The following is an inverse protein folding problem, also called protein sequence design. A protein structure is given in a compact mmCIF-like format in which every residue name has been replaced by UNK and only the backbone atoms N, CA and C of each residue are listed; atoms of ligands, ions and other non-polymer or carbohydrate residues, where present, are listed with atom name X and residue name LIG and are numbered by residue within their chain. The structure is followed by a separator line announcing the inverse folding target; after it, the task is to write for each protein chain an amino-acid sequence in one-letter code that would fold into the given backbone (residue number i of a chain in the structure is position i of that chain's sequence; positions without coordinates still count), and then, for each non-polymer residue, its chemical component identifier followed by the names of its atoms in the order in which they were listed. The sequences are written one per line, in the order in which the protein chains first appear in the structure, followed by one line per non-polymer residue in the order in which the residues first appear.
data_IF_363570867360
#
_entry.id   IF_363570867360
#
_cell.length_a   1.000
_cell.length_b   1.000
_cell.length_c   1.000
_cell.angle_alpha   90.00
_cell.angle_beta   90.00
_cell.angle_gamma   90.00
#
_symmetry.space_group_name_H-M   'P 1'
#
loop_
_entity.id
_entity.type
_entity.pdbx_description
1 polymer ?
#
# COMPACT_ATOMS: atom_id res chain seq x y z
N UNK A 1 -27.21 30.48 -3.00
CA UNK A 1 -25.89 29.42 -2.25
C UNK A 1 -25.13 30.48 -2.53
N UNK A 2 -24.56 29.94 -1.17
CA UNK A 2 -22.80 31.08 -0.69
C UNK A 2 -21.96 30.64 -1.77
N UNK A 3 -21.39 31.88 -2.14
CA UNK A 3 -20.01 31.78 -2.89
C UNK A 3 -18.84 31.75 -2.29
N UNK A 4 -17.67 31.04 -2.19
CA UNK A 4 -16.46 31.35 -1.58
C UNK A 4 -15.77 31.17 -2.63
N UNK A 5 -14.45 32.31 -2.64
CA UNK A 5 -13.21 32.48 -3.50
C UNK A 5 -12.00 32.29 -3.14
N UNK A 6 -10.63 30.93 -3.60
CA UNK A 6 -9.75 30.81 -3.17
C UNK A 6 -9.13 31.05 -4.48
N UNK A 7 -7.55 31.18 -4.46
CA UNK A 7 -6.51 30.78 -5.44
C UNK A 7 -6.56 29.53 -6.15
N UNK A 8 -6.64 28.58 -4.81
CA UNK A 8 -6.74 26.88 -4.91
C UNK A 8 -7.56 26.21 -3.91
N UNK A 9 -8.63 25.04 -4.96
CA UNK A 9 -9.29 24.25 -3.70
C UNK A 9 -8.83 23.35 -3.62
N UNK A 10 -8.42 22.53 -2.64
CA UNK A 10 -7.95 20.97 -2.18
C UNK A 10 -8.99 20.51 -1.70
N UNK A 11 -9.55 18.97 -2.36
CA UNK A 11 -10.40 17.68 -2.15
C UNK A 11 -9.34 17.32 -1.70
N UNK A 12 -9.72 17.26 0.22
CA UNK A 12 -9.36 16.22 0.89
C UNK A 12 -7.89 16.57 1.87
N UNK A 13 -8.64 16.42 3.39
CA UNK A 13 -7.70 16.94 4.02
C UNK A 13 -6.52 15.94 4.99
N UNK A 14 -5.74 14.99 3.71
CA UNK A 14 -5.09 14.17 3.67
C UNK A 14 -3.30 14.82 3.92
N UNK A 15 -2.72 13.55 3.95
CA UNK A 15 -0.73 14.52 3.41
C UNK A 15 -1.21 15.35 2.34
N UNK A 16 -1.32 14.76 1.18
CA UNK A 16 -1.32 14.99 0.13
C UNK A 16 -2.00 16.82 0.01
N UNK A 17 -3.02 16.78 0.36
CA UNK A 17 -4.01 17.85 0.27
C UNK A 17 -3.26 19.08 1.59
N UNK A 18 -3.10 18.72 2.51
CA UNK A 18 -2.54 19.56 3.52
C UNK A 18 -0.96 20.18 3.08
N UNK A 19 -0.13 19.48 2.18
CA UNK A 19 1.41 19.39 2.16
C UNK A 19 0.94 20.58 0.83
N UNK A 20 0.13 19.98 -0.47
CA UNK A 20 -0.27 21.05 -1.61
C UNK A 20 -0.98 22.72 -0.72
N UNK A 21 -1.89 22.65 0.25
CA UNK A 21 -2.41 23.58 0.54
C UNK A 21 -1.25 24.45 1.39
N UNK A 22 -0.39 24.16 2.28
CA UNK A 22 1.07 24.25 2.38
C UNK A 22 1.36 25.47 1.82
N UNK A 23 2.34 24.13 0.76
CA UNK A 23 2.78 24.76 -0.22
C UNK A 23 2.33 25.94 -1.56
N UNK A 24 1.29 25.93 -1.65
CA UNK A 24 0.59 27.41 -2.13
C UNK A 24 0.58 28.24 -1.16
N UNK A 25 0.06 27.93 0.02
CA UNK A 25 0.27 29.48 0.99
C UNK A 25 1.63 30.12 1.12
N UNK A 26 2.96 29.32 0.87
CA UNK A 26 4.36 29.21 0.74
C UNK A 26 4.11 30.16 -0.54
N UNK A 27 3.74 30.38 -1.55
CA UNK A 27 3.65 30.72 -2.54
C UNK A 27 2.77 32.26 -2.89
N UNK A 28 2.11 32.87 -1.55
CA UNK A 28 0.91 33.64 -1.47
C UNK A 28 0.30 33.70 -2.00
N UNK A 29 -0.72 31.97 -2.41
CA UNK A 29 -1.99 32.03 -2.58
C UNK A 29 -2.72 31.72 -1.86
N UNK A 30 -3.96 32.14 -1.89
CA UNK A 30 -5.19 31.56 -1.14
C UNK A 30 -5.57 30.16 -1.24
N UNK A 31 -5.30 29.23 -0.03
CA UNK A 31 -5.63 28.04 -0.02
C UNK A 31 -6.66 27.50 0.81
N UNK A 32 -7.81 26.44 0.31
CA UNK A 32 -8.31 26.39 0.51
C UNK A 32 -8.70 24.74 0.70
N UNK A 33 -8.73 23.95 1.59
CA UNK A 33 -8.73 22.38 1.86
C UNK A 33 -10.45 22.20 2.26
N UNK A 34 -11.18 21.02 1.62
CA UNK A 34 -12.06 20.74 1.73
C UNK A 34 -11.98 19.35 2.34
N UNK A 35 -12.59 19.05 3.52
CA UNK A 35 -12.43 17.83 4.18
C UNK A 35 -13.82 17.25 4.68
N UNK A 36 -14.53 16.18 3.86
CA UNK A 36 -15.67 15.29 4.58
C UNK A 36 -15.69 15.40 5.71
N UNK A 37 -14.44 15.07 6.78
CA UNK A 37 -15.05 14.74 8.21
C UNK A 37 -15.55 15.75 9.09
N UNK A 38 -16.06 15.50 9.52
CA UNK A 38 -17.02 16.81 10.96
C UNK A 38 -15.45 16.99 11.64
N UNK A 39 -15.06 15.77 12.17
CA UNK A 39 -14.35 15.76 13.65
C UNK A 39 -12.96 16.68 13.69
N UNK A 40 -12.63 17.07 14.59
CA UNK A 40 -11.19 17.76 14.93
C UNK A 40 -10.63 16.98 14.20
N UNK A 41 -10.80 15.49 14.54
CA UNK A 41 -9.43 15.15 13.90
C UNK A 41 -10.48 13.90 13.37
N UNK A 42 -10.38 14.33 12.16
CA UNK A 42 -11.10 13.71 10.86
C UNK A 42 -10.50 12.41 10.97
N UNK A 43 -11.08 11.16 10.68
CA UNK A 43 -10.03 10.31 9.84
C UNK A 43 -10.14 10.07 8.39
N UNK A 44 -8.56 9.72 7.97
CA UNK A 44 -8.61 9.47 6.87
C UNK A 44 -7.19 8.86 6.64
N UNK A 45 -6.44 8.04 5.74
CA UNK A 45 -5.74 7.08 5.64
C UNK A 45 -3.95 8.18 6.31
N UNK A 46 -3.78 8.65 6.51
CA UNK A 46 -2.68 9.32 6.75
C UNK A 46 -2.65 8.87 8.07
N UNK A 47 -3.72 9.08 8.61
CA UNK A 47 -3.69 8.48 10.46
C UNK A 47 -3.70 7.39 10.70
N UNK A 48 -4.02 6.44 9.31
CA UNK A 48 -3.90 4.60 9.74
C UNK A 48 -2.35 4.50 9.27
N UNK A 49 -1.39 5.42 8.92
CA UNK A 49 0.02 4.96 8.58
C UNK A 49 1.04 4.64 9.06
N UNK A 50 1.97 3.76 8.64
CA UNK A 50 2.68 3.55 9.67
C UNK A 50 3.78 4.18 9.74
N UNK A 51 3.74 5.42 8.85
CA UNK A 51 4.61 6.50 9.23
C UNK A 51 6.47 6.62 8.19
N UNK A 52 6.24 5.41 7.79
CA UNK A 52 7.52 5.12 7.03
C UNK A 52 7.45 6.38 5.25
N UNK A 53 8.31 6.66 5.33
CA UNK A 53 8.99 7.32 4.11
C UNK A 53 9.58 6.60 3.60
N UNK A 54 9.55 5.65 1.64
CA UNK A 54 10.34 5.53 1.20
C UNK A 54 10.01 4.92 -0.08
N UNK A 55 10.77 4.62 -1.19
CA UNK A 55 10.68 4.13 -2.24
C UNK A 55 11.29 3.08 -2.21
N UNK A 56 10.10 1.85 -3.01
CA UNK A 56 10.39 0.62 -3.10
C UNK A 56 11.49 -0.01 -1.98
N UNK A 57 10.54 -0.19 -0.57
CA UNK A 57 11.74 -0.37 0.21
C UNK A 57 13.32 -0.08 0.41
N UNK A 58 13.69 1.01 0.21
CA UNK A 58 14.78 1.96 0.15
C UNK A 58 15.30 3.15 0.92
N UNK A 59 15.74 4.02 1.22
CA UNK A 59 15.74 4.82 1.36
C UNK A 59 15.27 5.77 0.29
N UNK A 60 14.32 7.10 0.61
CA UNK A 60 13.63 7.79 -0.29
C UNK A 60 14.82 8.92 -0.32
N UNK A 61 15.80 9.28 0.08
CA UNK A 61 17.19 10.03 -0.03
C UNK A 61 18.14 9.40 -0.90
N UNK A 62 18.36 8.50 -1.32
CA UNK A 62 18.94 7.90 -1.89
C UNK A 62 19.31 8.60 -3.79
N UNK A 63 20.15 8.80 -4.14
CA UNK A 63 20.53 8.99 -5.72
C UNK A 63 18.96 9.04 -6.47
N UNK A 64 18.51 9.99 -7.38
CA UNK A 64 17.42 9.80 -7.61
C UNK A 64 17.84 8.83 -8.92
N UNK A 65 18.97 8.65 -9.54
CA UNK A 65 18.69 8.02 -10.70
C UNK A 65 18.77 6.23 -10.35
N UNK A 66 19.60 6.38 -9.08
CA UNK A 66 19.12 4.99 -8.54
C UNK A 66 18.15 4.17 -7.84
N UNK A 67 17.51 5.50 -7.19
CA UNK A 67 15.45 5.06 -7.21
C UNK A 67 14.71 5.17 -8.53
N UNK A 68 15.14 6.09 -9.63
CA UNK A 68 14.02 5.82 -11.05
C UNK A 68 14.38 4.60 -11.38
N UNK A 69 15.72 4.19 -11.59
CA UNK A 69 15.63 2.96 -12.34
C UNK A 69 15.25 1.74 -11.16
N UNK A 70 15.36 2.14 -10.20
CA UNK A 70 14.72 0.83 -8.88
C UNK A 70 13.10 0.80 -8.95
N UNK A 71 12.28 2.46 -9.13
CA UNK A 71 11.02 2.14 -9.31
C UNK A 71 10.30 1.72 -10.78
N UNK A 72 11.42 1.66 -11.64
CA UNK A 72 11.27 0.71 -12.96
C UNK A 72 10.87 -0.72 -12.92
N UNK A 73 12.33 -1.14 -12.62
CA UNK A 73 12.73 -2.85 -11.73
C UNK A 73 11.58 -3.35 -10.91
N UNK A 74 11.05 -2.42 -10.14
CA UNK A 74 10.21 -2.73 -9.21
C UNK A 74 8.79 -3.05 -9.68
N UNK A 75 8.42 -2.19 -10.35
CA UNK A 75 6.88 -2.29 -10.84
C UNK A 75 7.12 -2.84 -12.27
N UNK A 76 7.81 -3.29 -12.86
CA UNK A 76 7.71 -4.30 -14.28
C UNK A 76 7.42 -3.21 -15.59
N UNK A 77 8.33 -1.85 -15.13
CA UNK A 77 7.55 -1.16 -16.22
C UNK A 77 6.15 -0.42 -16.06
N UNK A 78 5.34 -0.92 -15.62
CA UNK A 78 4.09 -0.66 -15.05
C UNK A 78 3.30 1.08 -14.98
N UNK A 79 4.85 1.92 -14.09
CA UNK A 79 4.97 2.94 -13.48
C UNK A 79 4.93 3.67 -15.13
N UNK A 80 4.62 5.20 -15.18
CA UNK A 80 4.42 6.26 -16.19
C UNK A 80 5.97 6.73 -15.95
N UNK A 81 7.40 6.71 -16.65
CA UNK A 81 8.23 6.83 -16.37
C UNK A 81 8.97 8.19 -15.95
N UNK A 82 7.98 9.49 -16.68
CA UNK A 82 7.72 10.80 -15.86
C UNK A 82 6.92 10.84 -14.70
N UNK A 83 6.63 10.04 -14.20
CA UNK A 83 6.12 10.62 -12.97
C UNK A 83 7.19 9.28 -11.79
N UNK A 84 7.91 8.57 -12.21
CA UNK A 84 8.80 7.36 -11.51
C UNK A 84 10.20 8.34 -11.10
N UNK A 85 10.09 9.32 -12.53
CA UNK A 85 11.44 10.27 -11.99
C UNK A 85 11.14 11.38 -11.22
N UNK A 86 9.70 12.20 -11.35
CA UNK A 86 9.24 12.80 -10.27
C UNK A 86 9.23 12.13 -9.09
N UNK A 87 9.16 11.23 -8.72
CA UNK A 87 9.29 10.47 -7.40
C UNK A 87 10.45 10.18 -6.85
N UNK A 88 11.23 10.14 -7.45
CA UNK A 88 12.80 10.01 -7.27
C UNK A 88 13.17 11.11 -7.43
N UNK A 89 13.10 12.25 -8.17
CA UNK A 89 13.60 13.54 -7.83
C UNK A 89 13.24 13.86 -6.55
N UNK A 90 11.87 13.78 -6.48
CA UNK A 90 11.15 14.60 -5.16
C UNK A 90 11.71 14.00 -3.51
N UNK A 91 12.30 12.48 -3.83
CA UNK A 91 12.26 11.91 -2.40
C UNK A 91 13.36 13.06 -1.02
N UNK A 92 14.47 13.27 -1.53
CA UNK A 92 15.36 13.76 -0.77
C UNK A 92 14.28 15.74 -0.57
N UNK A 93 13.95 15.86 -1.32
CA UNK A 93 13.37 17.23 -1.58
C UNK A 93 11.81 17.46 -0.31
N UNK A 94 11.35 16.08 -0.51
CA UNK A 94 9.87 16.46 0.61
C UNK A 94 10.19 16.21 2.07
N UNK A 95 11.28 15.23 2.15
CA UNK A 95 11.97 15.15 3.57
C UNK A 95 11.98 16.77 4.33
N UNK A 96 13.61 17.28 3.41
CA UNK A 96 13.78 18.42 3.94
C UNK A 96 12.72 19.30 4.24
N UNK A 97 11.73 19.67 3.19
CA UNK A 97 10.54 20.53 3.56
C UNK A 97 9.60 19.93 4.53
N UNK A 98 9.63 18.60 4.96
CA UNK A 98 8.64 18.19 5.33
C UNK A 98 9.27 18.48 7.22
N UNK A 99 10.66 18.23 7.22
CA UNK A 99 11.39 18.67 8.58
C UNK A 99 11.26 20.25 8.79
N UNK A 100 11.57 21.35 7.94
CA UNK A 100 11.39 22.64 7.58
C UNK A 100 9.74 22.71 7.92
N UNK A 101 8.63 22.61 7.86
CA UNK A 101 7.61 22.12 8.57
C UNK A 101 7.11 22.37 9.91
N UNK A 102 8.25 21.59 10.61
CA UNK A 102 8.38 21.31 11.89
C UNK A 102 7.76 19.20 12.15
N UNK A 103 8.07 18.50 11.45
CA UNK A 103 7.74 17.71 11.47
C UNK A 103 9.06 16.32 11.95
N UNK A 104 9.03 15.64 13.11
CA UNK A 104 9.71 15.04 13.48
C UNK A 104 9.98 13.76 12.74
N UNK A 105 11.06 13.19 12.26
CA UNK A 105 11.13 11.94 11.97
C UNK A 105 12.16 10.95 12.81
N UNK A 106 12.13 9.40 12.92
CA UNK A 106 13.45 8.67 13.66
C UNK A 106 13.56 7.86 12.56
N UNK A 107 14.94 7.48 12.99
CA UNK A 107 14.98 5.58 12.65
C UNK A 107 14.48 4.66 13.34
N UNK A 108 13.51 3.68 12.83
CA UNK A 108 12.63 2.69 13.64
C UNK A 108 13.74 1.34 14.00
N UNK A 109 14.43 1.03 12.80
CA UNK A 109 15.17 -0.21 12.92
C UNK A 109 16.32 -0.31 11.77
N UNK A 110 17.54 -1.31 11.67
CA UNK A 110 18.35 -0.96 11.28
C UNK A 110 18.05 -1.30 9.61
N UNK A 111 16.68 -0.97 9.02
CA UNK A 111 16.25 -1.53 7.32
C UNK A 111 16.71 -0.15 6.95
N UNK A 112 17.26 0.37 5.78
CA UNK A 112 16.99 1.07 4.90
C UNK A 112 16.08 1.95 4.88
N UNK A 113 14.73 1.68 4.82
CA UNK A 113 13.18 1.63 4.68
C UNK A 113 12.82 2.17 5.79
N UNK A 114 13.61 1.80 7.13
CA UNK A 114 13.05 2.35 8.07
C UNK A 114 14.07 3.55 8.67
N UNK A 115 14.47 4.28 8.02
CA UNK A 115 15.29 5.52 8.58
C UNK A 115 14.41 6.74 8.76
N UNK A 116 13.38 6.68 8.00
CA UNK A 116 12.65 8.17 7.89
C UNK A 116 10.58 7.89 8.20
N UNK A 117 11.32 7.44 9.05
CA UNK A 117 9.67 7.04 10.01
C UNK A 117 9.34 8.43 11.10
N UNK A 118 7.74 8.61 11.05
CA UNK A 118 7.59 9.51 11.72
C UNK A 118 7.33 9.13 12.91
N UNK A 119 7.55 10.66 13.73
CA UNK A 119 7.87 11.04 15.17
C UNK A 119 6.34 11.08 15.95
N UNK A 120 5.81 10.19 16.79
CA UNK A 120 6.27 9.18 17.17
C UNK A 120 5.35 8.15 16.56
N UNK A 121 6.24 6.85 16.52
CA UNK A 121 5.63 5.78 15.94
C UNK A 121 5.00 5.15 15.78
N UNK A 122 4.16 4.59 15.03
CA UNK A 122 2.88 4.26 15.27
C UNK A 122 2.98 2.71 15.93
N UNK A 123 2.62 2.06 16.89
CA UNK A 123 2.13 1.30 17.73
C UNK A 123 2.38 0.20 17.22
N UNK A 124 2.01 -1.66 18.00
CA UNK A 124 2.23 -2.70 16.97
C UNK A 124 1.04 -3.35 16.00
N UNK A 125 -0.46 -2.36 16.46
CA UNK A 125 -1.16 -2.34 15.90
C UNK A 125 -1.59 -0.84 15.22
N UNK A 126 -0.68 -0.39 14.35
CA UNK A 126 -0.72 0.94 13.39
C UNK A 126 -2.41 0.74 12.40
N UNK A 127 -3.00 1.53 12.77
CA UNK A 127 -4.05 2.02 11.82
C UNK A 127 -5.10 1.94 13.46
N UNK A 128 -5.28 1.47 14.36
CA UNK A 128 -5.74 1.11 15.84
C UNK A 128 -5.76 2.01 16.79
N UNK A 129 -4.36 2.04 16.71
CA UNK A 129 -3.94 2.86 17.94
C UNK A 129 -3.17 4.64 17.19
N UNK A 130 -3.79 5.29 16.70
CA UNK A 130 -3.10 6.47 15.52
C UNK A 130 -3.14 7.46 16.15
N UNK A 131 -4.15 7.59 17.31
CA UNK A 131 -4.27 9.37 17.82
C UNK A 131 -3.00 9.14 18.73
N UNK A 132 -2.03 10.56 18.62
CA UNK A 132 -1.25 10.94 19.03
C UNK A 132 0.08 10.97 18.28
N UNK A 133 0.21 9.62 17.18
CA UNK A 133 1.01 8.90 16.42
C UNK A 133 1.29 9.71 15.43
N UNK A 134 2.51 9.39 14.71
CA UNK A 134 3.43 10.28 13.72
C UNK A 134 2.43 10.65 12.52
N UNK A 135 1.49 10.17 11.95
CA UNK A 135 0.30 10.29 10.73
C UNK A 135 -0.37 11.63 11.82
N UNK A 136 -1.07 11.55 12.66
CA UNK A 136 -2.04 12.34 13.47
C UNK A 136 -1.16 13.69 13.95
N UNK A 137 0.04 13.34 14.61
CA UNK A 137 0.85 14.86 14.79
C UNK A 137 1.09 15.61 13.22
N UNK A 138 1.53 15.20 12.24
CA UNK A 138 2.28 15.57 11.13
C UNK A 138 0.64 16.42 10.28
N UNK A 139 -0.26 15.75 10.17
CA UNK A 139 -2.01 16.36 9.95
C UNK A 139 -1.97 17.35 10.93
N UNK A 140 -1.48 17.98 12.12
CA UNK A 140 -1.98 18.72 13.40
C UNK A 140 -1.09 19.79 13.19
N UNK A 141 0.59 19.74 12.83
CA UNK A 141 1.17 20.57 12.61
C UNK A 141 1.33 21.20 10.95
N UNK A 142 0.65 20.57 10.18
CA UNK A 142 0.66 20.90 9.01
C UNK A 142 -0.74 22.26 8.93
N UNK A 143 -1.66 21.37 9.50
CA UNK A 143 -3.07 22.32 9.52
C UNK A 143 -2.83 23.83 10.25
N UNK A 144 -1.77 23.21 11.96
CA UNK A 144 -1.48 24.93 12.17
C UNK A 144 -0.75 25.44 11.26
N UNK A 145 0.43 25.18 10.63
CA UNK A 145 0.92 25.89 9.71
C UNK A 145 0.16 26.62 8.59
N UNK A 146 -0.78 25.99 8.21
CA UNK A 146 -1.85 26.17 7.07
C UNK A 146 -2.32 27.64 7.49
N UNK A 147 -2.87 27.76 8.47
CA UNK A 147 -3.90 28.33 9.03
C UNK A 147 -3.08 29.73 9.50
N UNK A 148 -2.26 29.82 10.07
CA UNK A 148 -0.72 30.54 10.50
C UNK A 148 -0.24 31.44 9.25
N UNK A 149 -0.59 30.60 7.87
CA UNK A 149 -0.10 31.28 6.65
C UNK A 149 -1.54 32.02 5.81
N UNK A 150 -2.76 31.86 6.56
CA UNK A 150 -4.10 32.43 6.35
C UNK A 150 -4.71 32.08 5.28
N UNK A 151 -4.27 30.00 5.10
CA UNK A 151 -5.03 29.39 4.46
C UNK A 151 -6.47 28.99 5.40
N UNK A 152 -6.82 27.51 4.85
CA UNK A 152 -8.20 27.54 5.19
C UNK A 152 -8.38 25.77 5.06
N UNK A 153 -8.73 25.64 6.22
CA UNK A 153 -9.17 23.48 6.60
C UNK A 153 -10.74 23.75 6.48
N UNK A 154 -11.46 23.32 5.75
CA UNK A 154 -13.10 23.05 6.04
C UNK A 154 -13.06 21.79 6.21
N UNK A 155 -14.35 21.61 7.47
CA UNK A 155 -14.20 20.15 7.86
C UNK A 155 -16.23 19.81 7.56
N UNK A 156 -16.60 18.96 7.19
CA UNK A 156 -18.12 18.68 6.85
C UNK A 156 -18.38 18.64 5.50
N UNK A 157 -17.00 19.33 4.70
CA UNK A 157 -17.43 20.07 3.37
C UNK A 157 -16.74 18.70 2.47
N UNK A 158 -17.99 17.65 2.47
CA UNK A 158 -17.74 16.95 0.97
C UNK A 158 -17.95 17.39 -0.29
N UNK A 159 -16.82 17.56 -1.10
CA UNK A 159 -17.18 17.54 -2.38
C UNK A 159 -17.79 16.97 -3.05
N UNK A 160 -19.02 17.42 -4.15
CA UNK A 160 -19.95 16.49 -4.96
C UNK A 160 -19.63 16.22 -6.49
N UNK A 161 -18.94 17.54 -6.80
CA UNK A 161 -18.59 18.15 -8.24
C UNK A 161 -17.60 18.78 -8.70
N UNK A 162 -17.07 18.70 -9.43
CA UNK A 162 -16.65 19.75 -10.20
C UNK A 162 -17.48 20.51 -11.15
N UNK A 163 -16.57 22.19 -10.77
CA UNK A 163 -18.01 22.88 -11.28
C UNK A 163 -16.91 23.44 -12.90
N UNK A 164 -17.42 23.11 -13.92
CA UNK A 164 -16.89 23.59 -15.14
C UNK A 164 -17.40 25.15 -16.34
N UNK A 165 -16.86 25.86 -16.57
CA UNK A 165 -16.90 26.88 -17.32
C UNK A 165 -16.36 27.32 -19.11
N UNK A 166 -16.87 27.36 -19.75
CA UNK A 166 -16.09 26.94 -21.26
C UNK A 166 -14.98 26.09 -21.40
N UNK A 167 -15.32 24.97 -20.60
CA UNK A 167 -14.55 23.54 -20.68
C UNK A 167 -13.04 23.21 -19.44
N UNK A 168 -13.39 24.59 -18.76
CA UNK A 168 -12.00 25.15 -17.72
C UNK A 168 -12.69 24.48 -16.15
N UNK A 169 -12.30 23.51 -15.38
CA UNK A 169 -12.82 23.76 -14.51
C UNK A 169 -12.30 24.94 -13.34
N UNK A 170 -13.28 25.70 -12.68
CA UNK A 170 -13.58 26.74 -12.23
C UNK A 170 -14.04 26.60 -10.71
N UNK A 171 -14.04 25.50 -9.80
CA UNK A 171 -14.17 25.22 -8.48
C UNK A 171 -14.69 23.68 -8.00
N UNK A 172 -15.64 23.31 -6.94
CA UNK A 172 -16.40 22.72 -6.32
C UNK A 172 -17.30 22.92 -5.97
N UNK A 173 -18.47 22.19 -6.08
CA UNK A 173 -19.41 22.22 -5.59
C UNK A 173 -20.00 20.64 -4.45
N UNK A 174 -19.81 21.49 -2.75
CA UNK A 174 -20.60 20.90 -1.60
C UNK A 174 -21.99 20.57 -1.57
N UNK A 175 -22.23 20.15 -0.62
CA UNK A 175 -23.83 20.00 -0.35
C UNK A 175 -24.44 20.97 -0.52
N UNK A 176 -24.09 22.51 0.36
CA UNK A 176 -24.35 23.67 0.94
C UNK A 176 -23.75 24.77 0.14
N UNK A 177 -22.75 24.66 -0.44
CA UNK A 177 -21.97 25.92 -1.21
C UNK A 177 -20.81 25.46 -2.17
N UNK A 178 -20.60 26.25 -3.21
CA UNK A 178 -20.16 26.36 -4.44
C UNK A 178 -18.41 27.08 -3.95
N UNK A 179 -18.05 26.55 -4.27
CA UNK A 179 -16.30 26.67 -3.75
C UNK A 179 -15.36 27.54 -5.04
N UNK A 180 -15.76 28.65 -5.45
CA UNK A 180 -14.84 29.25 -6.75
C UNK A 180 -13.12 29.23 -6.23
N UNK A 181 -12.50 28.41 -7.40
CA UNK A 181 -11.10 28.80 -7.58
C UNK A 181 -10.51 29.00 -9.14
N UNK A 182 -9.36 28.98 -8.96
CA UNK A 182 -8.29 29.36 -10.32
C UNK A 182 -8.22 27.63 -10.85
N UNK A 183 -7.77 27.10 -9.95
CA UNK A 183 -7.33 25.65 -9.77
C UNK A 183 -7.99 24.67 -8.63
N UNK A 184 -8.09 23.16 -8.75
CA UNK A 184 -8.90 22.29 -8.24
C UNK A 184 -7.53 21.17 -8.49
N UNK A 185 -6.86 21.19 -6.97
CA UNK A 185 -6.41 19.68 -6.58
C UNK A 185 -7.31 18.33 -6.04
N UNK A 186 -7.76 17.02 -6.23
CA UNK A 186 -8.13 16.12 -5.94
C UNK A 186 -7.25 15.17 -5.33
N UNK A 187 -7.10 15.45 -4.26
CA UNK A 187 -6.37 14.83 -2.55
C UNK A 187 -7.20 13.94 -1.85
N UNK A 188 -8.47 13.28 -2.19
CA UNK A 188 -9.19 12.97 -1.25
C UNK A 188 -8.70 11.44 -1.13
N UNK A 189 -7.52 10.80 -1.77
CA UNK A 189 -7.27 9.45 -1.66
C UNK A 189 -7.88 8.28 -2.84
N UNK A 190 -7.67 6.97 -2.40
CA UNK A 190 -8.29 5.94 -3.42
C UNK A 190 -9.83 5.79 -3.14
N UNK A 191 -9.97 4.90 -3.83
CA UNK A 191 -11.46 4.31 -4.06
C UNK A 191 -11.61 2.92 -2.87
N UNK A 192 -10.39 2.49 -2.31
CA UNK A 192 -10.32 0.78 -1.51
C UNK A 192 -11.99 0.55 -0.40
N UNK A 193 -12.49 1.59 -0.37
CA UNK A 193 -13.65 1.81 0.47
C UNK A 193 -14.79 1.41 -0.15
N UNK A 194 -14.97 1.77 -1.80
CA UNK A 194 -16.52 1.57 -2.58
C UNK A 194 -15.89 0.13 -3.21
N UNK A 195 -17.22 -0.82 -2.49
CA UNK A 195 -16.82 -2.30 -3.11
C UNK A 195 -17.32 -2.29 -4.89
N UNK A 196 -18.06 -1.50 -4.91
CA UNK A 196 -18.23 -1.65 -6.63
C UNK A 196 -17.05 -1.48 -7.62
N UNK A 197 -16.13 -0.20 -7.29
CA UNK A 197 -15.11 0.25 -7.79
C UNK A 197 -13.90 -0.84 -7.64
N UNK A 198 -13.87 -1.36 -6.41
CA UNK A 198 -12.88 -2.80 -6.24
C UNK A 198 -13.53 -3.67 -6.59
N UNK A 199 -14.53 -4.03 -7.00
CA UNK A 199 -14.80 -5.42 -8.03
C UNK A 199 -14.56 -5.17 -9.37
N UNK A 200 -14.74 -3.94 -10.08
CA UNK A 200 -14.14 -3.57 -10.92
C UNK A 200 -13.16 -3.62 -11.57
N UNK A 201 -12.26 -3.00 -10.09
CA UNK A 201 -10.68 -3.26 -11.11
C UNK A 201 -9.76 -3.58 -9.94
N UNK A 202 -10.15 -4.50 -9.10
CA UNK A 202 -9.14 -5.04 -8.40
C UNK A 202 -9.09 -6.20 -7.87
N UNK A 203 -10.50 -6.91 -7.33
CA UNK A 203 -10.59 -8.03 -7.20
C UNK A 203 -12.21 -8.20 -7.52
N UNK A 204 -12.23 -9.69 -7.64
CA UNK A 204 -13.94 -10.10 -8.10
C UNK A 204 -14.41 -10.61 -7.17
N UNK A 205 -13.99 -10.26 -5.57
CA UNK A 205 -14.32 -10.61 -4.61
C UNK A 205 -13.71 -9.73 -3.48
N UNK A 206 -14.65 -7.93 -3.27
CA UNK A 206 -13.32 -7.48 -2.48
C UNK A 206 -13.64 -7.43 -1.11
N UNK A 207 -14.76 -8.22 -0.67
CA UNK A 207 -15.31 -8.76 0.78
C UNK A 207 -14.35 -9.53 1.15
N UNK A 208 -13.68 -10.29 0.55
CA UNK A 208 -12.66 -11.53 1.55
C UNK A 208 -10.88 -10.65 0.99
N UNK A 209 -10.92 -9.19 1.25
CA UNK A 209 -10.01 -8.62 1.00
C UNK A 209 -10.47 -7.42 2.71
N UNK A 210 -9.12 -8.02 3.37
CA UNK A 210 -8.79 -7.21 4.60
C UNK A 210 -8.55 -5.70 4.49
N UNK A 211 -9.19 -4.38 5.10
CA UNK A 211 -9.26 -3.11 4.75
C UNK A 211 -8.27 -2.85 6.12
N UNK A 212 -7.16 -1.88 5.94
CA UNK A 212 -6.63 -1.37 6.85
C UNK A 212 -6.22 0.28 6.15
N UNK A 213 -7.51 0.83 6.79
CA UNK A 213 -8.01 2.79 5.83
C UNK A 213 -8.63 3.62 7.11
N UNK A 214 -8.97 4.33 6.67
CA UNK A 214 -9.61 5.23 7.42
C UNK A 214 -11.16 5.03 7.19
N UNK A 215 -11.55 4.27 6.41
CA UNK A 215 -13.09 4.53 5.99
C UNK A 215 -13.59 5.21 5.42
N UNK A 216 -12.85 6.41 4.57
CA UNK A 216 -13.22 7.45 4.18
C UNK A 216 -12.98 7.89 2.78
N UNK A 217 -12.21 6.14 2.03
CA UNK A 217 -11.82 6.65 0.36
C UNK A 217 -12.37 5.73 -0.46
N UNK A 218 -13.85 6.58 -1.08
CA UNK A 218 -14.83 5.93 -1.57
C UNK A 218 -14.53 6.19 -3.46
N UNK A 219 -13.43 6.81 -3.69
CA UNK A 219 -13.69 7.02 -5.18
C UNK A 219 -14.15 8.40 -5.59
N UNK A 220 -14.60 9.44 -4.95
CA UNK A 220 -15.45 10.69 -5.17
C UNK A 220 -14.70 11.55 -6.33
N UNK A 221 -13.40 11.37 -6.00
CA UNK A 221 -12.23 12.37 -6.85
C UNK A 221 -11.98 11.89 -8.30
N UNK A 222 -11.79 10.60 -7.97
CA UNK A 222 -11.83 9.84 -9.40
C UNK A 222 -12.96 9.51 -10.11
N UNK A 223 -14.36 9.78 -9.55
CA UNK A 223 -15.40 9.52 -10.48
C UNK A 223 -15.88 11.25 -11.05
N UNK A 224 -15.51 12.43 -10.15
CA UNK A 224 -15.64 14.04 -10.25
C UNK A 224 -14.37 14.17 -11.81
N UNK A 225 -13.19 13.46 -11.37
CA UNK A 225 -12.44 13.79 -12.55
C UNK A 225 -12.98 12.61 -14.04
N UNK A 226 -13.21 11.77 -13.91
CA UNK A 226 -13.95 11.21 -14.96
C UNK A 226 -15.25 11.58 -15.53
N UNK A 227 -15.92 12.17 -15.04
CA UNK A 227 -16.88 12.81 -15.45
C UNK A 227 -16.75 14.06 -16.27
N UNK A 228 -15.54 14.64 -16.15
CA UNK A 228 -15.11 15.71 -16.93
C UNK A 228 -14.16 15.52 -18.32
N UNK A 229 -13.97 13.65 -18.08
CA UNK A 229 -12.76 13.40 -19.55
C UNK A 229 -11.65 12.74 -19.02
N UNK A 230 -11.75 13.07 -18.19
CA UNK A 230 -10.02 12.30 -17.25
C UNK A 230 -9.64 11.12 -17.67
N UNK A 231 -8.73 10.83 -18.57
CA UNK A 231 -8.20 9.28 -18.32
C UNK A 231 -7.80 8.28 -17.67
N UNK A 232 -8.68 7.17 -17.15
CA UNK A 232 -8.51 7.23 -16.18
C UNK A 232 -7.23 5.58 -16.29
N UNK A 233 -6.25 5.77 -15.42
CA UNK A 233 -5.32 4.84 -15.72
C UNK A 233 -4.43 3.60 -14.34
N UNK A 234 -3.69 2.73 -14.62
CA UNK A 234 -3.21 1.62 -13.06
C UNK A 234 -4.49 1.96 -11.84
N UNK A 235 -5.68 1.45 -12.07
CA UNK A 235 -6.68 1.01 -11.47
C UNK A 235 -6.20 -0.35 -10.88
N UNK A 236 -6.00 -1.13 -11.37
CA UNK A 236 -5.95 -2.96 -11.13
C UNK A 236 -4.37 -3.09 -10.32
N UNK A 237 -4.08 -1.98 -9.40
CA UNK A 237 -3.03 -1.85 -8.79
C UNK A 237 -2.76 -1.41 -7.30
N UNK A 238 -2.87 -2.06 -6.22
CA UNK A 238 -2.92 -1.50 -5.15
C UNK A 238 -1.47 -1.91 -3.98
N UNK A 239 -1.36 -0.92 -2.96
CA UNK A 239 -0.18 -1.35 -1.92
C UNK A 239 -1.04 -1.91 -1.28
N UNK A 240 -0.51 -3.17 -1.06
CA UNK A 240 -0.93 -4.58 0.33
C UNK A 240 -0.06 -5.32 0.33
N UNK A 241 -0.28 -6.00 1.68
CA UNK A 241 0.51 -7.36 1.90
C UNK A 241 -0.03 -8.86 2.12
N UNK A 242 0.20 -9.61 2.16
CA UNK A 242 -0.41 -11.22 2.04
C UNK A 242 -0.36 -11.25 3.81
N UNK A 243 -1.54 -11.73 3.67
CA UNK A 243 -2.06 -12.44 5.46
C UNK A 243 -2.74 -12.94 5.42
N UNK A 244 -2.42 -14.14 6.43
CA UNK A 244 -3.69 -14.71 7.05
C UNK A 244 -5.00 -15.30 6.57
N UNK A 245 -5.50 -16.02 5.97
CA UNK A 245 -7.41 -15.77 5.72
C UNK A 245 -8.06 -15.61 6.96
N UNK A 246 -7.12 -16.50 7.76
CA UNK A 246 -8.45 -16.18 9.45
C UNK A 246 -8.21 -14.77 9.80
N UNK A 247 -7.43 -13.25 9.30
CA UNK A 247 -7.81 -11.78 9.49
C UNK A 247 -9.23 -11.87 9.28
N UNK A 248 -9.14 -12.52 8.37
CA UNK A 248 -11.15 -11.90 7.88
C UNK A 248 -11.67 -11.78 9.47
N UNK A 249 -11.94 -12.37 10.23
CA UNK A 249 -12.79 -12.74 11.05
C UNK A 249 -11.55 -13.07 12.70
N UNK A 250 -10.67 -12.56 12.80
CA UNK A 250 -9.71 -12.92 13.84
C UNK A 250 -8.55 -11.51 13.75
N UNK A 251 -9.32 -10.63 14.28
CA UNK A 251 -8.42 -9.40 14.47
C UNK A 251 -7.12 -9.47 15.31
N UNK A 252 -6.72 -10.46 16.04
CA UNK A 252 -5.19 -10.84 16.21
C UNK A 252 -4.21 -10.73 15.26
N UNK A 253 -4.73 -11.39 14.18
CA UNK A 253 -3.86 -11.41 12.54
C UNK A 253 -4.21 -10.32 11.87
N UNK A 254 -4.36 -9.67 12.09
CA UNK A 254 -4.43 -8.05 11.21
C UNK A 254 -4.23 -6.97 12.19
N UNK A 255 -3.35 -5.92 11.61
CA UNK A 255 -2.64 -5.86 10.59
C UNK A 255 -1.34 -5.98 10.34
N UNK A 256 -0.65 -6.84 10.93
CA UNK A 256 1.16 -6.93 10.81
C UNK A 256 1.36 -8.35 10.65
N UNK A 257 0.33 -9.25 10.68
CA UNK A 257 1.02 -10.42 10.89
C UNK A 257 0.89 -11.21 9.49
N UNK A 258 1.79 -10.46 8.96
CA UNK A 258 2.21 -10.26 7.33
C UNK A 258 2.50 -11.84 6.83
N UNK A 259 2.33 -12.06 5.78
CA UNK A 259 3.02 -13.40 5.30
C UNK A 259 3.98 -13.20 4.19
N UNK A 260 4.31 -11.78 3.91
CA UNK A 260 5.26 -11.14 2.66
C UNK A 260 6.67 -11.95 3.33
N UNK A 261 6.94 -12.02 4.38
CA UNK A 261 8.53 -12.75 4.24
C UNK A 261 8.30 -14.90 3.84
N UNK A 262 6.76 -15.50 4.09
CA UNK A 262 6.73 -16.54 4.18
C UNK A 262 6.59 -16.81 2.52
N UNK A 263 5.61 -16.08 1.84
CA UNK A 263 5.36 -15.87 0.45
C UNK A 263 6.52 -15.52 -0.45
N UNK A 264 7.55 -14.41 0.13
CA UNK A 264 8.68 -14.75 -0.52
C UNK A 264 9.84 -15.71 -0.23
N UNK A 265 10.17 -16.23 0.15
CA UNK A 265 10.56 -17.21 0.42
C UNK A 265 10.50 -18.68 0.09
N UNK A 266 9.24 -19.33 0.38
CA UNK A 266 8.34 -20.77 -0.69
C UNK A 266 7.87 -20.35 -1.45
N UNK A 267 6.95 -21.00 -1.98
CA UNK A 267 6.14 -21.15 -3.00
C UNK A 267 4.81 -20.46 -2.66
N UNK A 268 3.82 -19.57 -3.69
CA UNK A 268 2.78 -19.82 -3.92
C UNK A 268 1.67 -20.09 -4.69
N UNK A 269 0.51 -21.29 -4.12
CA UNK A 269 0.06 -21.86 -5.26
C UNK A 269 -1.64 -21.53 -4.96
N UNK A 270 -2.48 -21.65 -6.27
CA UNK A 270 -3.45 -21.78 -5.88
C UNK A 270 -4.76 -22.80 -5.79
N UNK A 271 -5.92 -22.93 -5.85
CA UNK A 271 -6.36 -24.08 -5.67
C UNK A 271 -6.14 -25.33 -6.87
N UNK A 272 -5.72 -25.23 -7.79
CA UNK A 272 -5.61 -26.10 -8.43
C UNK A 272 -3.66 -27.01 -8.06
N UNK A 273 -3.38 -26.34 -6.98
CA UNK A 273 -1.71 -26.55 -6.49
C UNK A 273 -0.71 -26.05 -7.56
N UNK A 274 -1.03 -24.99 -8.26
CA UNK A 274 -0.06 -24.21 -8.97
C UNK A 274 0.20 -23.18 -8.86
N UNK A 275 1.69 -22.49 -9.22
CA UNK A 275 1.94 -21.67 -8.67
C UNK A 275 1.50 -21.25 -9.94
N UNK A 276 1.56 -19.72 -9.38
CA UNK A 276 -0.01 -18.20 -10.58
C UNK A 276 0.97 -17.20 -10.50
N UNK A 277 2.37 -16.75 -9.86
CA UNK A 277 2.98 -15.69 -9.85
C UNK A 277 4.70 -15.86 -9.49
N UNK A 278 4.93 -14.82 -9.72
CA UNK A 278 6.45 -14.68 -9.45
C UNK A 278 6.75 -14.27 -7.79
N UNK A 279 7.00 -14.79 -6.97
CA UNK A 279 7.20 -14.45 -5.69
C UNK A 279 7.84 -13.91 -5.24
N UNK A 280 9.62 -14.16 -5.89
CA UNK A 280 10.39 -13.05 -5.88
C UNK A 280 10.37 -11.69 -6.25
N UNK A 281 9.06 -11.38 -6.41
CA UNK A 281 8.93 -9.82 -6.56
C UNK A 281 8.48 -9.11 -5.32
N UNK A 282 8.49 -9.78 -4.52
CA UNK A 282 7.78 -8.89 -2.90
C UNK A 282 6.52 -9.30 -2.73
N UNK A 283 6.07 -9.51 -1.61
CA UNK A 283 5.03 -9.66 -0.66
C UNK A 283 3.92 -8.81 -1.29
N UNK A 284 4.19 -7.54 -1.71
CA UNK A 284 3.13 -6.26 -2.32
C UNK A 284 2.43 -7.25 -3.60
N UNK A 285 3.75 -7.90 -4.93
CA UNK A 285 3.20 -7.92 -5.89
C UNK A 285 2.70 -9.37 -5.93
N UNK A 286 2.91 -10.25 -4.65
CA UNK A 286 1.97 -11.76 -4.23
C UNK A 286 0.47 -10.72 -4.07
N UNK A 287 0.70 -10.08 -2.95
CA UNK A 287 -0.64 -9.65 -2.64
C UNK A 287 -1.70 -9.29 -3.97
N UNK A 288 -1.18 -8.45 -4.61
CA UNK A 288 -1.79 -8.09 -6.07
C UNK A 288 -2.42 -9.14 -6.91
N UNK A 289 -1.31 -10.04 -6.96
CA UNK A 289 -1.73 -11.49 -7.48
C UNK A 289 -2.77 -12.30 -6.96
N UNK A 290 -2.87 -12.63 -5.79
CA UNK A 290 -3.57 -13.12 -5.14
C UNK A 290 -5.23 -12.29 -4.94
N UNK A 291 -5.28 -11.46 -4.89
CA UNK A 291 -6.57 -9.68 -5.27
C UNK A 291 -7.20 -10.40 -6.43
N UNK A 292 -6.48 -10.83 -7.92
CA UNK A 292 -6.61 -11.51 -8.92
C UNK A 292 -7.27 -12.38 -9.01
N UNK A 293 -7.17 -13.48 -8.17
CA UNK A 293 -7.31 -14.94 -8.27
C UNK A 293 -9.14 -14.74 -8.11
N UNK A 294 -10.15 -15.73 -8.29
CA UNK A 294 -11.70 -15.87 -8.58
C UNK A 294 -11.80 -16.24 -6.97
N UNK A 295 -11.07 -16.58 -6.58
CA UNK A 295 -11.55 -16.66 -5.27
C UNK A 295 -9.55 -16.13 -4.25
N UNK A 296 -9.59 -15.14 -3.84
CA UNK A 296 -8.13 -14.53 -3.24
C UNK A 296 -8.32 -15.31 -1.65
N UNK A 297 -8.98 -16.47 -1.43
CA UNK A 297 -8.74 -17.36 -0.37
C UNK A 297 -7.97 -18.56 -0.53
N UNK A 298 -8.13 -18.98 -1.83
CA UNK A 298 -7.85 -20.19 -2.28
C UNK A 298 -6.74 -20.24 -2.51
N UNK A 299 -5.35 -19.32 -2.43
CA UNK A 299 -4.70 -19.77 -2.52
C UNK A 299 -3.64 -19.77 -0.94
N UNK A 300 -2.95 -20.56 -1.49
CA UNK A 300 -2.01 -21.57 -0.14
C UNK A 300 -0.33 -21.06 -0.07
N UNK A 301 0.24 -20.72 0.88
CA UNK A 301 1.52 -20.36 0.55
C UNK A 301 2.40 -22.18 1.55
N UNK A 302 3.41 -22.14 0.89
CA UNK A 302 3.82 -24.01 0.71
C UNK A 302 5.48 -23.34 1.36
N UNK A 303 5.97 -24.04 2.09
CA UNK A 303 7.28 -23.70 2.75
C UNK A 303 7.72 -24.51 3.92
N UNK A 304 8.66 -25.04 3.86
CA UNK A 304 9.79 -25.76 4.66
C UNK A 304 10.08 -25.33 5.99
N UNK A 305 10.36 -26.22 7.05
CA UNK A 305 10.79 -25.97 8.40
C UNK A 305 12.30 -24.65 8.48
N UNK A 306 12.71 -25.11 7.71
CA UNK A 306 14.22 -23.66 7.51
C UNK A 306 13.50 -22.52 6.93
N UNK A 307 12.55 -22.58 5.89
CA UNK A 307 11.98 -21.08 5.82
C UNK A 307 11.26 -20.74 6.89
N UNK A 308 10.14 -21.35 7.91
CA UNK A 308 9.71 -21.40 8.78
C UNK A 308 10.33 -20.59 9.89
N UNK A 309 11.63 -21.37 10.27
CA UNK A 309 12.66 -20.50 11.39
C UNK A 309 13.79 -19.65 11.18
N UNK A 310 14.20 -19.20 9.75
CA UNK A 310 14.62 -18.29 8.49
C UNK A 310 13.80 -17.59 8.59
N UNK A 311 13.30 -17.23 7.50
CA UNK A 311 12.56 -16.37 6.87
C UNK A 311 11.01 -15.47 7.85
N UNK A 312 10.58 -16.46 8.14
CA UNK A 312 9.54 -16.34 9.07
C UNK A 312 9.78 -15.58 10.18
N UNK A 313 10.81 -15.85 10.85
CA UNK A 313 10.85 -14.91 12.04
C UNK A 313 12.15 -13.78 11.87
N UNK A 314 11.55 -13.41 10.31
CA UNK A 314 12.29 -12.05 10.31
C UNK A 314 11.52 -10.27 10.01
N UNK A 315 11.42 -9.23 10.13
CA UNK A 315 10.23 -8.39 9.81
C UNK A 315 10.20 -7.68 11.34
N UNK A 316 9.48 -6.46 11.31
CA UNK A 316 9.08 -6.18 12.73
C UNK A 316 8.67 -6.39 13.53
N UNK A 317 7.71 -7.46 12.77
CA UNK A 317 6.66 -8.62 13.65
C UNK A 317 6.78 -9.51 12.36
N UNK A 318 7.82 -10.85 13.62
CA UNK A 318 7.79 -12.09 12.17
C UNK A 318 6.31 -12.72 12.81
N UNK A 319 6.37 -13.72 11.42
CA UNK A 319 5.55 -14.58 11.10
C UNK A 319 5.12 -15.84 12.20
N UNK A 320 6.86 -16.15 13.30
CA UNK A 320 6.98 -17.07 13.46
C UNK A 320 7.72 -16.36 14.96
N UNK A 321 6.72 -16.55 15.83
CA UNK A 321 5.50 -17.34 16.48
C UNK A 321 4.53 -16.58 16.07
N UNK A 322 3.97 -15.34 15.44
CA UNK A 322 3.00 -14.83 15.80
C UNK A 322 1.97 -15.04 15.37
N UNK A 323 1.33 -15.74 14.33
CA UNK A 323 0.69 -16.40 13.42
C UNK A 323 0.30 -17.63 14.42
N UNK A 324 0.76 -18.43 14.99
CA UNK A 324 0.87 -19.34 16.17
C UNK A 324 -0.12 -19.10 17.34
N UNK A 325 0.59 -17.86 17.86
CA UNK A 325 -0.15 -17.20 19.08
C UNK A 325 -1.19 -16.46 18.83
N UNK A 326 -1.38 -16.47 17.88
CA UNK A 326 -2.66 -15.29 17.13
C UNK A 326 -3.94 -16.20 16.52
N UNK A 327 -3.61 -17.76 16.37
CA UNK A 327 -4.57 -18.88 15.89
C UNK A 327 -4.57 -18.90 14.43
N UNK A 328 -3.47 -18.20 13.71
CA UNK A 328 -3.57 -18.68 12.21
C UNK A 328 -3.93 -20.26 12.30
N UNK A 329 -4.04 -20.51 10.93
CA UNK A 329 -4.20 -21.58 9.96
C UNK A 329 -3.37 -22.20 9.31
N UNK A 330 -2.24 -22.99 10.30
CA UNK A 330 -0.86 -23.40 9.89
C UNK A 330 -1.57 -25.00 9.85
N UNK A 331 -1.12 -25.61 8.50
CA UNK A 331 -1.09 -27.16 8.33
C UNK A 331 0.56 -27.29 8.11
N UNK A 332 1.15 -28.73 9.51
CA UNK A 332 2.17 -29.18 9.14
C UNK A 332 2.08 -31.13 8.95
N UNK A 333 2.98 -31.29 8.39
CA UNK A 333 3.15 -32.90 7.53
C UNK A 333 4.46 -33.17 7.48
N UNK A 334 4.75 -34.17 7.40
CA UNK A 334 6.00 -35.20 6.67
C UNK A 334 6.10 -35.68 5.54
N UNK A 335 5.02 -35.28 4.92
CA UNK A 335 4.65 -35.41 3.40
C UNK A 335 4.17 -34.92 2.73
N UNK A 336 4.08 -34.37 1.32
CA UNK A 336 3.46 -33.63 0.53
C UNK A 336 1.56 -34.26 0.50
N UNK A 337 1.83 -35.10 0.57
CA UNK A 337 0.20 -36.25 0.56
C UNK A 337 -0.22 -35.73 1.74
N UNK A 338 0.38 -35.81 2.85
CA UNK A 338 -0.24 -35.97 3.95
C UNK A 338 -0.84 -34.23 4.05
N UNK A 339 0.29 -33.23 3.84
CA UNK A 339 -0.16 -31.84 4.13
C UNK A 339 -1.10 -31.25 2.80
N UNK A 340 -0.95 -31.65 1.43
CA UNK A 340 -1.89 -31.73 0.95
C UNK A 340 -3.55 -31.77 1.11
N UNK A 341 -3.40 -33.37 1.68
CA UNK A 341 -4.92 -33.75 2.28
C UNK A 341 -5.46 -32.97 3.55
N UNK A 342 -4.19 -32.16 4.55
CA UNK A 342 -4.73 -31.52 5.55
C UNK A 342 -5.31 -29.85 5.04
N UNK A 343 -4.62 -29.67 3.80
CA UNK A 343 -5.05 -28.17 3.05
C UNK A 343 -6.15 -28.26 2.34
N UNK A 344 -6.81 -29.36 1.72
CA UNK A 344 -7.51 -29.61 1.20
C UNK A 344 -7.31 -29.45 -0.43
N UNK A 345 -5.78 -29.31 -1.07
CA UNK A 345 -5.54 -29.10 -2.17
C UNK A 345 -5.22 -30.62 -2.88
N UNK A 346 -4.71 -30.67 -4.42
CA UNK A 346 -4.24 -31.59 -5.00
C UNK A 346 -3.00 -32.37 -4.65
N UNK A 347 -3.20 -33.07 -4.35
CA UNK A 347 -1.51 -33.65 -3.90
C UNK A 347 -0.67 -34.06 -4.73
N UNK A 348 -1.23 -34.43 -5.84
CA UNK A 348 -0.37 -35.10 -7.76
C UNK A 348 0.16 -33.58 -7.81
N UNK A 349 -0.73 -32.57 -8.17
CA UNK A 349 -0.17 -31.10 -8.81
C UNK A 349 0.95 -30.58 -7.92
N UNK A 350 0.26 -30.38 -6.61
CA UNK A 350 1.16 -29.93 -5.56
C UNK A 350 2.79 -30.69 -5.57
N UNK A 351 2.98 -31.90 -5.34
CA UNK A 351 4.32 -32.78 -5.70
C UNK A 351 4.87 -31.89 -7.07
N UNK A 352 4.28 -32.56 -8.57
CA UNK A 352 4.93 -32.17 -9.25
C UNK A 352 5.42 -30.42 -9.21
N UNK A 353 4.62 -29.43 -9.10
CA UNK A 353 4.75 -27.92 -8.60
C UNK A 353 6.16 -27.93 -8.23
N UNK A 354 5.95 -28.50 -6.50
CA UNK A 354 7.57 -28.78 -6.01
C UNK A 354 8.76 -29.24 -6.85
N UNK A 355 8.46 -30.33 -7.13
CA UNK A 355 9.26 -31.14 -7.91
C UNK A 355 9.94 -29.98 -8.61
N UNK A 356 9.35 -29.15 -9.67
CA UNK A 356 9.54 -28.72 -10.75
C UNK A 356 10.29 -27.46 -10.39
N UNK A 357 9.70 -26.63 -9.02
CA UNK A 357 10.41 -25.95 -8.58
C UNK A 357 11.47 -26.08 -7.99
N UNK A 358 12.24 -27.25 -7.01
CA UNK A 358 13.29 -27.65 -6.54
C UNK A 358 14.50 -28.06 -7.87
N UNK A 359 13.90 -28.64 -8.98
CA UNK A 359 14.76 -29.30 -9.90
C UNK A 359 15.63 -27.58 -10.44
N UNK A 360 14.38 -26.67 -10.93
CA UNK A 360 14.70 -25.39 -11.37
C UNK A 360 16.03 -24.29 -10.30
N UNK A 361 15.53 -24.66 -8.93
CA UNK A 361 16.79 -24.31 -7.83
C UNK A 361 18.12 -25.12 -8.29
N UNK A 362 18.00 -26.35 -8.46
CA UNK A 362 19.16 -26.75 -8.55
C UNK A 362 19.97 -26.79 -9.80
N UNK A 363 19.45 -26.79 -10.87
CA UNK A 363 20.15 -26.35 -11.96
C UNK A 363 20.84 -24.91 -12.45
N UNK A 364 20.13 -23.91 -11.60
CA UNK A 364 20.46 -22.40 -11.49
C UNK A 364 21.33 -22.41 -10.46
N UNK A 365 22.25 -22.72 -9.64
CA UNK A 365 23.12 -22.68 -8.89
C UNK A 365 23.40 -21.09 -8.68
N UNK A 366 24.09 -20.20 -10.11
CA UNK A 366 24.44 -18.73 -9.66
C UNK A 366 23.30 -17.85 -10.38
N UNK A 367 21.88 -18.61 -10.66
CA UNK A 367 21.56 -17.23 -11.55
C UNK A 367 20.78 -16.74 -10.42
N UNK A 368 20.42 -15.20 -10.97
CA UNK A 368 19.73 -14.45 -10.02
C UNK A 368 18.16 -14.60 -10.23
N UNK A 369 17.80 -15.73 -11.17
CA UNK A 369 16.80 -15.98 -11.47
C UNK A 369 16.52 -17.04 -11.66
N UNK A 370 15.30 -18.10 -11.45
CA UNK A 370 15.23 -19.42 -11.83
C UNK A 370 13.96 -19.26 -12.72
N UNK A 371 14.15 -20.52 -13.47
CA UNK A 371 12.58 -20.89 -14.60
C UNK A 371 12.28 -22.05 -14.28
N UNK A 372 11.72 -22.13 -13.48
CA UNK A 372 11.15 -23.70 -13.10
C UNK A 372 10.05 -24.17 -14.47
N UNK A 373 9.62 -25.11 -14.95
CA UNK A 373 9.07 -26.05 -15.96
C UNK A 373 7.21 -25.38 -16.51
N UNK A 374 7.10 -24.92 -14.82
CA UNK A 374 5.63 -24.11 -15.10
C UNK A 374 5.60 -22.60 -16.22
N UNK A 375 6.60 -22.32 -16.45
CA UNK A 375 6.71 -21.34 -17.35
C UNK A 375 6.58 -19.91 -15.73
N UNK A 376 6.58 -20.02 -14.89
CA UNK A 376 6.84 -19.15 -14.12
C UNK A 376 8.28 -18.71 -13.28
N UNK A 377 8.98 -17.60 -14.11
CA UNK A 377 10.16 -17.17 -13.84
C UNK A 377 9.98 -16.51 -11.80
N UNK A 378 10.99 -17.02 -11.54
CA UNK A 378 11.26 -16.50 -9.73
C UNK A 378 12.43 -16.00 -10.23
N UNK A 379 12.50 -14.26 -9.54
CA UNK A 379 13.54 -13.51 -9.35
C UNK A 379 14.20 -13.85 -7.61
N UNK A 380 15.02 -12.56 -7.39
CA UNK A 380 15.49 -12.51 -6.34
C UNK A 380 15.94 -13.75 -5.70
N UNK A 381 16.67 -14.67 -6.12
CA UNK A 381 17.14 -15.84 -5.87
C UNK A 381 17.77 -15.66 -4.01
N UNK A 382 17.90 -14.60 -4.11
CA UNK A 382 18.87 -14.18 -2.71
C UNK A 382 17.73 -14.62 -1.58
N UNK A 383 16.59 -14.97 -1.41
CA UNK A 383 15.94 -15.70 -0.36
C UNK A 383 15.59 -16.49 -0.83
N UNK A 384 16.16 -17.38 -1.37
CA UNK A 384 15.99 -18.82 -1.14
C UNK A 384 16.70 -19.76 -0.53
N UNK A 385 16.25 -20.10 0.66
CA UNK A 385 16.92 -20.88 1.33
C UNK A 385 17.65 -22.18 0.80
N UNK A 386 18.71 -22.32 1.09
CA UNK A 386 19.05 -23.58 0.34
C UNK A 386 18.64 -24.63 1.03
N UNK A 387 18.36 -25.92 0.31
CA UNK A 387 17.83 -27.24 1.26
C UNK A 387 18.94 -27.22 2.50
N UNK A 388 18.56 -27.98 3.85
CA UNK A 388 18.90 -28.22 4.55
C UNK A 388 19.17 -30.08 3.96
N UNK A 389 20.88 -30.29 3.88
CA UNK A 389 21.09 -31.67 3.58
C UNK A 389 20.99 -32.19 4.82
N UNK A 390 20.02 -33.18 5.06
CA UNK A 390 19.84 -33.72 6.14
C UNK A 390 18.50 -34.42 6.20
#
# INVERSE_FOLDING_TARGET
MNSSSADIVIIGGGLAGLVTANRAAQLGLKATVLEQGIAEKYLCNTRYTGGTFHLCLREITLQADFLHQLIRETTDGFVKDDLARLLADGGAKIIAWLQAEGIKFMRASASEYHKWVLAPPGRSRAGLDWEGRGGDVLLRTLEANLVKRGGTLVRGAKAQALMTENGQCVGVKTQDQEWRARAVVIADGGFQCNPELMEKYVSRQPARMKQRNGGTAFGDGLRMAQALGAAIIGTNRFYGHVLSKDALTNDGLWPYQYLDSLVTAGIVVNQESRRYTDEGRGGVSVANAVASLDDPLSSACVFDHAIWEGAGRNGLIAANPHLVKEGATIFKADTLDALAAQAGVNAVALKQTVAAYNAALESSSNAAEIKPADGIARQNKKWLFRKSSG
#
